data_IF_680225113307
#
_entry.id   IF_680225113307
#
_cell.length_a   1.000
_cell.length_b   1.000
_cell.length_c   1.000
_cell.angle_alpha   90.00
_cell.angle_beta   90.00
_cell.angle_gamma   90.00
#
_symmetry.space_group_name_H-M   'P 1'
#
loop_
_entity.id
_entity.type
_entity.pdbx_description
1 polymer ?
#
# COMPACT_ATOMS: atom_id res chain seq x y z
N UNK A 1 15.66 19.86 30.52
CA UNK A 1 16.53 20.26 28.71
C UNK A 1 16.00 20.18 27.39
N UNK A 2 14.85 21.06 27.34
CA UNK A 2 14.11 20.80 25.96
C UNK A 2 13.33 22.13 25.42
N UNK A 3 13.37 23.58 26.20
CA UNK A 3 12.65 23.91 25.01
C UNK A 3 13.14 25.15 24.82
N UNK A 4 14.59 25.51 24.74
CA UNK A 4 15.40 26.24 23.96
C UNK A 4 15.79 25.32 22.96
N UNK A 5 16.07 23.83 22.44
CA UNK A 5 16.03 23.85 21.15
C UNK A 5 14.71 23.42 20.34
N UNK A 6 13.62 23.61 20.80
CA UNK A 6 12.50 23.26 20.44
C UNK A 6 11.99 24.82 19.54
N UNK A 7 12.12 26.04 20.66
CA UNK A 7 11.57 26.94 20.07
C UNK A 7 13.14 27.33 18.57
N UNK A 8 14.14 26.59 18.94
CA UNK A 8 15.50 26.88 17.70
C UNK A 8 14.63 25.99 16.34
N UNK A 9 14.12 24.95 16.58
CA UNK A 9 13.57 24.39 15.67
C UNK A 9 12.82 24.89 14.59
N UNK A 10 11.34 25.06 15.81
CA UNK A 10 10.48 26.07 15.53
C UNK A 10 11.03 27.53 14.23
N UNK A 11 11.77 27.88 15.02
CA UNK A 11 12.57 28.82 13.88
C UNK A 11 13.21 28.95 12.89
N UNK A 12 13.48 27.79 13.04
CA UNK A 12 14.12 27.18 11.96
C UNK A 12 13.08 26.47 10.59
N UNK A 13 12.43 25.92 11.56
CA UNK A 13 11.38 25.57 10.51
C UNK A 13 10.52 26.60 9.62
N UNK A 14 9.89 27.18 10.40
CA UNK A 14 9.01 28.37 9.67
C UNK A 14 9.13 29.52 9.40
N UNK A 15 10.35 29.85 9.96
CA UNK A 15 11.09 31.68 10.15
C UNK A 15 12.43 31.94 8.88
N UNK A 16 13.02 30.88 8.59
CA UNK A 16 13.81 30.62 7.20
C UNK A 16 13.10 29.99 5.89
N UNK A 17 14.07 30.83 4.89
CA UNK A 17 13.32 30.27 3.70
C UNK A 17 13.65 28.77 3.05
N UNK A 18 12.84 28.18 2.96
CA UNK A 18 12.73 26.78 2.72
C UNK A 18 13.58 26.59 1.65
N UNK A 19 14.43 27.15 0.89
CA UNK A 19 16.10 26.79 0.30
C UNK A 19 16.77 27.28 0.95
N UNK A 20 17.24 27.50 2.25
CA UNK A 20 17.96 27.46 3.48
C UNK A 20 17.71 26.41 4.06
N UNK A 21 16.57 25.93 4.43
CA UNK A 21 15.98 25.11 5.46
C UNK A 21 16.88 23.58 4.71
N UNK A 22 16.67 23.35 3.10
CA UNK A 22 16.79 22.34 2.76
C UNK A 22 18.24 22.06 2.65
N UNK A 23 19.22 23.35 2.34
CA UNK A 23 20.52 23.22 2.48
C UNK A 23 21.22 23.07 3.53
N UNK A 24 20.28 23.50 4.93
CA UNK A 24 21.18 22.86 6.05
C UNK A 24 20.62 21.82 6.43
N UNK A 25 19.37 21.02 6.24
CA UNK A 25 19.27 19.41 6.35
C UNK A 25 19.91 18.74 5.22
N UNK A 26 20.33 19.17 4.15
CA UNK A 26 21.69 18.60 3.43
C UNK A 26 22.46 18.27 3.25
N UNK A 27 23.29 19.37 4.88
CA UNK A 27 24.81 19.35 5.20
C UNK A 27 24.76 18.53 6.28
N UNK A 28 23.64 18.79 6.88
CA UNK A 28 23.21 17.41 8.13
C UNK A 28 23.26 16.41 7.73
N UNK A 29 23.57 15.66 6.66
CA UNK A 29 23.41 14.25 6.27
C UNK A 29 24.59 13.42 6.72
N UNK A 30 24.46 12.65 8.00
CA UNK A 30 25.10 11.60 8.66
C UNK A 30 26.01 11.34 7.93
N UNK A 31 27.43 11.00 8.53
CA UNK A 31 28.69 10.72 7.25
C UNK A 31 28.21 9.56 6.58
N UNK A 32 28.17 9.17 5.25
CA UNK A 32 27.61 7.90 4.75
C UNK A 32 29.10 7.04 4.93
N UNK A 33 28.60 5.44 5.79
CA UNK A 33 29.22 4.85 5.94
C UNK A 33 30.08 4.27 4.54
N UNK A 34 31.30 4.45 4.68
CA UNK A 34 32.44 3.95 3.51
C UNK A 34 31.79 2.80 2.68
N UNK A 35 32.13 1.85 1.80
CA UNK A 35 31.78 1.02 0.96
C UNK A 35 32.91 0.04 1.30
N UNK A 36 34.01 0.43 1.87
CA UNK A 36 34.89 -0.51 2.72
C UNK A 36 34.62 -1.27 3.59
N UNK A 37 33.97 -0.27 4.75
CA UNK A 37 33.48 -0.32 6.13
C UNK A 37 32.40 -1.69 6.20
N UNK A 38 31.24 -1.06 5.35
CA UNK A 38 30.27 -2.29 4.86
C UNK A 38 30.61 -3.33 4.96
N UNK A 39 31.30 -3.55 4.40
CA UNK A 39 31.78 -4.73 3.74
C UNK A 39 32.44 -5.65 4.21
N UNK A 40 33.55 -4.82 5.33
CA UNK A 40 34.63 -5.32 6.52
C UNK A 40 33.23 -6.03 7.88
N UNK A 41 32.25 -5.52 7.76
CA UNK A 41 31.20 -5.83 9.07
C UNK A 41 29.82 -6.65 8.46
N UNK A 42 30.09 -6.39 7.04
CA UNK A 42 28.72 -7.15 6.38
C UNK A 42 28.20 -8.65 7.67
N UNK A 43 29.52 -9.09 7.71
CA UNK A 43 29.29 -10.61 8.19
C UNK A 43 28.62 -10.47 9.86
N UNK A 44 29.41 -9.24 10.58
CA UNK A 44 28.87 -9.41 12.01
C UNK A 44 27.38 -8.66 12.23
N UNK A 45 27.35 -7.55 11.30
CA UNK A 45 26.01 -7.03 11.45
C UNK A 45 24.73 -7.72 10.88
N UNK A 46 24.97 -9.07 9.82
CA UNK A 46 24.36 -9.99 8.94
C UNK A 46 24.09 -10.80 10.46
N UNK A 47 25.34 -11.63 11.44
CA UNK A 47 24.78 -12.03 12.43
C UNK A 47 24.40 -11.25 13.80
N UNK A 48 24.27 -10.50 13.96
CA UNK A 48 23.57 -9.31 14.85
C UNK A 48 22.22 -9.54 14.76
N UNK A 49 22.06 -9.14 13.06
CA UNK A 49 20.19 -8.95 13.09
C UNK A 49 19.56 -10.34 12.92
N UNK A 50 20.59 -11.12 12.91
CA UNK A 50 19.85 -12.41 13.32
C UNK A 50 19.85 -13.06 14.36
N UNK A 51 19.85 -12.57 15.31
CA UNK A 51 20.29 -12.63 16.43
C UNK A 51 19.02 -12.02 17.07
N UNK A 52 19.34 -10.61 16.87
CA UNK A 52 17.94 -9.97 16.99
C UNK A 52 16.43 -9.84 16.39
N UNK A 53 16.40 -10.91 15.40
CA UNK A 53 15.33 -11.25 14.64
C UNK A 53 14.47 -12.96 15.52
N UNK A 54 15.67 -13.73 16.34
CA UNK A 54 15.55 -14.78 16.66
C UNK A 54 14.59 -14.55 18.20
N UNK A 55 13.41 -14.59 18.09
CA UNK A 55 12.55 -14.43 19.52
C UNK A 55 13.36 -15.14 20.92
N UNK A 56 14.31 -14.80 21.86
CA UNK A 56 14.17 -15.73 22.55
C UNK A 56 12.73 -15.73 23.57
N UNK A 57 12.95 -17.46 23.64
CA UNK A 57 11.37 -17.89 24.32
C UNK A 57 11.50 -17.21 25.57
N UNK A 58 9.89 -16.86 25.59
CA UNK A 58 9.26 -16.39 26.78
C UNK A 58 9.80 -16.90 28.22
N UNK A 59 10.26 -17.80 28.34
CA UNK A 59 10.54 -18.87 29.73
C UNK A 59 12.18 -19.16 29.64
N UNK A 60 12.76 -18.34 28.93
CA UNK A 60 14.28 -18.38 29.94
C UNK A 60 14.70 -16.78 29.73
N UNK A 61 14.90 -16.70 31.37
CA UNK A 61 15.79 -15.27 31.74
C UNK A 61 17.36 -14.97 31.12
N UNK A 62 17.12 -15.29 29.99
CA UNK A 62 18.70 -15.04 29.19
C UNK A 62 18.42 -14.18 28.17
N UNK A 63 18.35 -12.33 29.38
CA UNK A 63 19.35 -11.92 29.27
C UNK A 63 20.29 -11.90 27.91
N UNK A 64 19.55 -11.42 27.28
CA UNK A 64 21.08 -10.72 25.96
C UNK A 64 21.79 -9.87 26.95
N UNK A 65 22.91 -10.11 27.34
CA UNK A 65 24.01 -9.48 28.32
C UNK A 65 23.56 -8.23 28.09
N UNK A 66 23.05 -7.62 28.94
CA UNK A 66 22.58 -5.93 27.97
C UNK A 66 23.74 -5.11 28.21
N UNK A 67 24.83 -5.46 28.54
CA UNK A 67 25.77 -4.90 28.77
C UNK A 67 26.82 -4.77 27.14
N UNK A 68 26.12 -5.38 26.17
CA UNK A 68 26.54 -5.57 24.87
C UNK A 68 26.10 -5.23 23.39
N UNK A 69 24.44 -4.35 23.72
CA UNK A 69 24.12 -4.02 22.93
C UNK A 69 23.39 -2.45 23.31
N UNK A 70 23.71 -1.62 22.62
CA UNK A 70 23.19 -0.57 23.32
C UNK A 70 21.49 -0.37 23.11
N UNK A 71 20.84 0.26 24.02
CA UNK A 71 19.45 0.49 24.20
C UNK A 71 18.77 0.74 22.70
N UNK A 72 19.41 2.06 22.39
CA UNK A 72 19.22 2.81 20.97
C UNK A 72 19.44 1.84 19.75
N UNK A 73 20.39 1.00 19.57
CA UNK A 73 20.60 0.14 18.66
C UNK A 73 19.44 -0.59 18.70
N UNK A 74 18.70 -1.05 19.45
CA UNK A 74 17.45 -1.88 19.83
C UNK A 74 16.22 -0.95 19.08
N UNK A 75 15.97 0.27 19.91
CA UNK A 75 14.91 1.07 19.04
C UNK A 75 15.42 1.44 17.96
N UNK A 76 15.98 2.14 17.43
CA UNK A 76 16.43 1.94 15.82
C UNK A 76 16.06 0.41 15.10
N UNK A 77 16.49 -0.48 15.18
CA UNK A 77 16.32 -1.71 15.18
C UNK A 77 14.81 -1.91 14.90
N UNK A 78 14.12 -2.11 16.40
CA UNK A 78 12.31 -2.31 15.84
C UNK A 78 11.40 -1.04 15.30
N UNK A 79 12.06 0.10 15.05
CA UNK A 79 11.81 1.61 14.14
C UNK A 79 11.97 0.91 12.69
N UNK A 80 12.88 0.21 12.52
CA UNK A 80 13.42 -0.35 11.24
C UNK A 80 12.32 -0.92 10.48
N UNK A 81 12.20 -2.57 11.26
CA UNK A 81 11.39 -3.72 10.97
C UNK A 81 9.81 -2.79 11.06
N UNK A 82 9.67 -2.18 12.21
CA UNK A 82 8.09 -1.18 11.98
C UNK A 82 8.34 -1.16 10.63
N UNK A 83 9.13 -0.48 10.29
CA UNK A 83 8.60 0.02 8.74
C UNK A 83 9.14 -0.88 7.64
N UNK A 84 9.95 -1.83 7.67
CA UNK A 84 10.18 -2.92 7.03
C UNK A 84 8.26 -3.38 6.50
N UNK A 85 7.77 -3.89 7.89
CA UNK A 85 6.78 -4.68 7.57
C UNK A 85 5.60 -3.68 6.98
N UNK A 86 5.55 -2.23 7.44
CA UNK A 86 4.68 -1.23 7.16
C UNK A 86 4.55 -1.24 5.56
N UNK A 87 5.92 -1.17 4.86
CA UNK A 87 6.01 -0.91 3.26
C UNK A 87 5.67 -2.52 2.74
N UNK A 88 6.06 -3.36 2.99
CA UNK A 88 5.11 -4.96 2.72
C UNK A 88 3.79 -4.75 2.85
N UNK A 89 3.44 -4.63 3.81
CA UNK A 89 1.70 -4.68 3.79
C UNK A 89 0.89 -3.45 2.51
N UNK A 90 1.79 -2.40 2.47
CA UNK A 90 1.11 -1.41 1.14
C UNK A 90 1.82 -2.25 0.02
N UNK A 91 2.67 -2.88 -0.21
CA UNK A 91 2.76 -3.72 -1.34
C UNK A 91 1.89 -4.38 -1.49
N UNK A 92 1.96 -5.19 -0.60
CA UNK A 92 0.64 -6.59 -0.83
C UNK A 92 -0.80 -5.91 -0.81
N UNK A 93 -1.00 -5.33 -0.13
CA UNK A 93 -2.16 -4.03 -0.64
C UNK A 93 -2.80 -3.92 -1.89
N UNK A 94 -1.34 -2.97 -2.57
CA UNK A 94 -1.27 -2.69 -3.76
C UNK A 94 -1.64 -4.13 -4.70
N UNK A 95 -1.01 -5.02 -4.38
CA UNK A 95 -0.70 -5.96 -5.72
C UNK A 95 -2.14 -6.78 -5.64
N UNK A 96 -3.06 -6.81 -4.13
CA UNK A 96 -4.29 -7.63 -4.08
C UNK A 96 -5.62 -5.94 -4.90
N UNK A 97 -5.24 -4.43 -4.42
CA UNK A 97 -6.02 -4.15 -5.55
C UNK A 97 -5.71 -4.14 -7.07
N UNK A 98 -4.35 -4.33 -7.61
CA UNK A 98 -4.47 -4.29 -8.74
C UNK A 98 -4.33 -5.66 -9.44
N UNK A 99 -5.12 -6.64 -8.85
CA UNK A 99 -4.88 -8.19 -9.47
C UNK A 99 -6.93 -8.00 -9.56
N UNK A 100 -7.37 -7.20 -8.84
CA UNK A 100 -8.97 -6.77 -9.09
C UNK A 100 -9.19 -6.53 -10.53
N UNK A 101 -8.08 -5.22 -11.11
CA UNK A 101 -8.63 -4.74 -11.86
C UNK A 101 -7.72 -5.21 -13.22
N UNK A 102 -7.17 -6.96 -13.48
CA UNK A 102 -6.42 -7.43 -14.15
C UNK A 102 -7.14 -7.40 -15.32
N UNK A 103 -8.57 -7.70 -15.20
CA UNK A 103 -9.75 -8.21 -16.64
C UNK A 103 -9.83 -6.39 -17.53
N UNK A 104 -9.85 -5.79 -16.40
CA UNK A 104 -10.01 -4.53 -17.46
C UNK A 104 -8.99 -4.01 -18.25
N UNK A 105 -7.98 -4.38 -18.34
CA UNK A 105 -6.77 -4.74 -19.53
C UNK A 105 -6.84 -5.52 -20.46
N UNK A 106 -7.18 -6.38 -20.22
CA UNK A 106 -7.84 -7.50 -21.30
C UNK A 106 -9.08 -6.73 -22.10
N UNK A 107 -10.30 -6.64 -21.90
CA UNK A 107 -11.37 -5.70 -22.55
C UNK A 107 -10.46 -4.90 -23.30
N UNK A 108 -9.64 -3.97 -22.91
CA UNK A 108 -8.93 -3.11 -23.60
C UNK A 108 -7.87 -3.56 -25.15
N UNK A 109 -7.26 -4.67 -24.88
CA UNK A 109 -6.77 -5.79 -25.66
C UNK A 109 -7.69 -6.10 -26.87
N UNK A 110 -9.30 -6.62 -26.89
CA UNK A 110 -10.08 -6.82 -27.19
C UNK A 110 -10.55 -5.68 -28.49
N UNK A 111 -10.53 -4.52 -27.96
CA UNK A 111 -10.88 -3.59 -28.78
C UNK A 111 -10.04 -2.62 -29.53
N UNK A 112 -8.68 -3.53 -29.61
CA UNK A 112 -7.52 -3.05 -30.78
C UNK A 112 -7.79 -3.71 -31.89
N UNK A 113 -8.43 -4.59 -32.56
CA UNK A 113 -8.35 -5.30 -33.62
C UNK A 113 -9.43 -4.06 -34.72
N UNK A 114 -8.67 -3.70 -35.65
CA UNK A 114 -9.02 -3.16 -37.03
C UNK A 114 -10.17 -1.93 -37.20
N UNK A 115 -9.59 -0.95 -37.30
CA UNK A 115 -9.53 -0.22 -38.74
C UNK A 115 -10.82 1.01 -38.34
N UNK A 116 -10.95 2.09 -38.51
CA UNK A 116 -11.81 2.93 -39.19
C UNK A 116 -12.85 3.30 -38.29
N UNK A 117 -13.05 4.16 -38.02
CA UNK A 117 -13.82 5.50 -38.00
C UNK A 117 -14.02 6.19 -36.51
N UNK A 118 -13.56 7.21 -36.26
CA UNK A 118 -13.99 8.54 -35.45
C UNK A 118 -15.63 9.21 -35.95
N UNK A 119 -16.08 8.09 -35.41
CA UNK A 119 -17.54 8.12 -35.62
C UNK A 119 -17.62 9.28 -34.40
N UNK A 120 -18.04 10.56 -34.73
CA UNK A 120 -18.89 10.97 -34.35
C UNK A 120 -19.44 11.03 -32.61
N UNK A 121 -18.59 11.38 -31.94
CA UNK A 121 -19.46 11.56 -30.02
C UNK A 121 -20.43 12.27 -30.37
N UNK A 122 -21.44 11.31 -30.00
CA UNK A 122 -22.74 11.56 -30.08
C UNK A 122 -23.26 12.66 -29.17
N UNK A 123 -22.92 14.07 -29.66
CA UNK A 123 -22.90 15.46 -28.39
C UNK A 123 -24.56 15.40 -27.99
N UNK A 124 -25.18 14.01 -28.31
CA UNK A 124 -26.48 14.35 -27.39
C UNK A 124 -26.27 13.53 -26.09
N UNK A 125 -25.59 12.25 -26.11
CA UNK A 125 -25.09 11.37 -24.69
C UNK A 125 -24.22 12.42 -23.87
N UNK A 126 -23.26 13.46 -24.56
CA UNK A 126 -22.58 13.91 -24.10
C UNK A 126 -23.51 15.41 -22.98
N UNK A 127 -24.49 15.61 -23.67
CA UNK A 127 -25.37 16.36 -23.07
C UNK A 127 -26.02 16.09 -22.31
N UNK A 128 -26.80 15.47 -22.20
CA UNK A 128 -27.41 13.63 -21.36
C UNK A 128 -26.97 13.74 -19.96
N UNK A 129 -25.58 13.14 -20.48
CA UNK A 129 -24.69 12.94 -18.94
C UNK A 129 -23.96 14.42 -18.14
N UNK A 130 -24.09 15.39 -19.02
CA UNK A 130 -23.76 17.13 -18.36
C UNK A 130 -25.03 17.28 -17.44
N UNK A 131 -26.34 17.30 -18.15
CA UNK A 131 -28.02 17.20 -16.82
C UNK A 131 -27.67 16.35 -16.12
N UNK A 132 -26.95 15.09 -15.76
CA UNK A 132 -26.93 14.71 -14.48
C UNK A 132 -25.93 15.57 -13.16
N UNK A 133 -24.97 16.07 -13.83
CA UNK A 133 -23.83 16.76 -13.21
C UNK A 133 -23.88 18.18 -12.60
N UNK A 134 -24.97 18.85 -13.75
CA UNK A 134 -25.57 19.85 -13.72
C UNK A 134 -26.53 20.62 -12.63
N UNK A 135 -26.87 21.08 -12.03
CA UNK A 135 -28.34 22.18 -11.03
C UNK A 135 -29.25 22.08 -12.21
N UNK A 136 -30.04 20.94 -12.87
CA UNK A 136 -31.28 22.02 -13.46
C UNK A 136 -32.45 22.66 -12.85
N UNK A 137 -32.79 24.13 -12.86
CA UNK A 137 -33.81 24.50 -12.26
C UNK A 137 -34.85 24.28 -13.35
N UNK A 138 -35.86 23.41 -12.52
CA UNK A 138 -37.16 22.91 -13.32
C UNK A 138 -38.39 24.17 -13.12
N UNK A 139 -38.71 24.73 -14.53
CA UNK A 139 -39.78 25.81 -13.99
C UNK A 139 -40.84 25.14 -13.93
N UNK A 140 -41.91 24.64 -12.81
CA UNK A 140 -42.97 24.44 -12.55
C UNK A 140 -43.82 25.08 -13.41
N UNK A 141 -44.47 24.77 -14.61
CA UNK A 141 -46.06 25.90 -15.54
C UNK A 141 -46.95 24.54 -15.76
N UNK A 142 -46.91 23.48 -15.31
CA UNK A 142 -47.86 22.48 -16.22
C UNK A 142 -48.77 22.76 -14.52
N UNK A 143 -50.58 21.88 -15.35
CA UNK A 143 -51.44 21.87 -14.37
C UNK A 143 -51.61 20.02 -13.53
N UNK A 144 -50.49 19.43 -14.31
CA UNK A 144 -50.10 18.00 -13.25
C UNK A 144 -49.84 17.99 -11.75
N UNK A 145 -49.73 19.19 -11.43
CA UNK A 145 -49.67 19.32 -10.02
C UNK A 145 -50.86 19.34 -9.32
N UNK A 146 -51.98 19.30 -10.05
CA UNK A 146 -53.18 19.01 -9.21
C UNK A 146 -53.45 17.79 -9.34
N UNK A 147 -53.27 16.49 -10.17
CA UNK A 147 -53.63 15.12 -9.79
C UNK A 147 -52.09 14.67 -9.18
N UNK A 148 -52.73 13.96 -7.90
CA UNK A 148 -52.08 12.95 -7.48
C UNK A 148 -51.91 11.60 -8.16
N UNK A 149 -50.79 11.57 -9.19
CA UNK A 149 -50.33 10.70 -10.00
C UNK A 149 -49.60 9.29 -8.84
N UNK A 150 -50.42 8.23 -8.75
CA UNK A 150 -49.78 6.86 -8.07
C UNK A 150 -48.99 6.08 -8.60
N UNK A 151 -47.78 6.84 -9.06
CA UNK A 151 -47.09 5.46 -10.06
C UNK A 151 -46.03 5.33 -9.20
N UNK A 152 -46.35 3.52 -9.15
CA UNK A 152 -45.83 2.78 -8.29
C UNK A 152 -44.02 2.39 -9.17
N UNK A 153 -43.50 3.15 -9.36
CA UNK A 153 -42.14 3.26 -10.16
C UNK A 153 -41.29 2.25 -9.36
N UNK A 154 -40.96 0.75 -9.44
CA UNK A 154 -40.47 0.15 -8.66
C UNK A 154 -39.27 0.94 -8.76
N UNK A 155 -38.60 1.71 -7.51
CA UNK A 155 -36.81 1.99 -7.63
C UNK A 155 -36.17 1.08 -7.07
N UNK A 156 -35.63 0.45 -8.00
CA UNK A 156 -34.76 -0.33 -7.98
C UNK A 156 -33.66 -0.09 -7.43
N UNK A 157 -33.35 -1.46 -6.38
CA UNK A 157 -32.27 -0.96 -5.11
C UNK A 157 -31.01 -0.21 -5.94
N UNK A 158 -30.60 0.91 -5.59
CA UNK A 158 -29.01 1.38 -5.36
C UNK A 158 -28.57 0.50 -4.74
N UNK A 159 -27.86 -0.11 -6.09
CA UNK A 159 -26.52 -0.97 -5.61
C UNK A 159 -25.22 -0.04 -4.79
N UNK A 160 -24.92 0.16 -3.56
CA UNK A 160 -24.19 0.90 -2.69
C UNK A 160 -22.51 0.01 -3.09
N UNK A 161 -21.66 0.93 -3.31
CA UNK A 161 -20.50 0.16 -3.11
C UNK A 161 -20.33 -0.51 -2.14
N UNK A 162 -19.52 -1.73 -1.71
CA UNK A 162 -19.19 -2.33 -0.60
C UNK A 162 -17.98 -2.12 0.02
N UNK A 163 -17.90 -2.15 0.83
CA UNK A 163 -16.20 -2.11 1.67
C UNK A 163 -15.61 -3.56 1.69
N UNK A 164 -14.10 -3.59 0.49
CA UNK A 164 -13.57 -5.16 0.96
C UNK A 164 -12.80 -4.95 1.77
N UNK A 165 -12.81 -6.65 2.74
CA UNK A 165 -11.63 -6.76 3.39
C UNK A 165 -10.60 -7.69 2.46
N UNK A 166 -9.48 -7.07 3.13
CA UNK A 166 -7.79 -7.57 2.75
C UNK A 166 -7.29 -8.40 3.58
N UNK A 167 -7.53 -9.74 3.41
CA UNK A 167 -6.33 -10.52 4.07
C UNK A 167 -5.12 -10.65 4.21
N UNK A 168 -4.46 -10.03 5.02
CA UNK A 168 -2.66 -10.21 4.59
C UNK A 168 -1.93 -10.71 5.11
N UNK A 169 -2.68 -11.60 6.22
CA UNK A 169 -2.01 -12.98 6.85
C UNK A 169 -2.09 -14.02 5.90
N UNK A 170 -2.40 -14.12 4.46
CA UNK A 170 -1.99 -15.05 3.83
C UNK A 170 -0.81 -15.88 3.75
N UNK A 171 -0.40 -17.41 3.59
CA UNK A 171 0.95 -17.71 3.65
C UNK A 171 1.76 -17.40 2.29
N UNK A 172 0.91 -17.23 0.96
CA UNK A 172 1.25 -16.71 -0.01
C UNK A 172 1.89 -15.37 0.31
N UNK A 173 1.93 -14.27 0.99
CA UNK A 173 2.23 -13.07 0.63
C UNK A 173 3.62 -13.35 1.60
N UNK A 174 3.63 -14.65 2.70
CA UNK A 174 4.87 -14.57 3.46
C UNK A 174 6.23 -15.12 2.56
N UNK A 175 6.17 -15.37 1.65
CA UNK A 175 7.23 -16.23 0.75
C UNK A 175 7.14 -15.16 -0.71
N UNK A 176 6.63 -14.31 -0.59
CA UNK A 176 6.89 -13.15 -2.19
C UNK A 176 8.08 -12.85 -1.95
N UNK A 177 8.50 -12.81 -3.16
CA UNK A 177 10.11 -12.39 -3.39
C UNK A 177 11.32 -12.94 -3.10
N UNK A 178 10.82 -13.56 -2.04
CA UNK A 178 12.42 -15.09 -1.73
C UNK A 178 12.15 -16.20 -2.92
N UNK A 179 13.78 -16.12 -2.96
CA UNK A 179 13.89 -17.10 -4.13
C UNK A 179 13.99 -18.58 -3.26
N UNK A 180 13.14 -20.09 -3.97
CA UNK A 180 13.48 -20.73 -3.12
C UNK A 180 15.19 -21.43 -3.58
N UNK A 181 15.89 -22.13 -2.69
CA UNK A 181 17.27 -22.99 -2.95
C UNK A 181 16.84 -24.21 -2.95
N UNK A 182 16.94 -24.46 -4.16
CA UNK A 182 17.29 -25.96 -5.02
C UNK A 182 17.24 -26.78 -3.69
N UNK A 183 18.17 -27.01 -3.02
CA UNK A 183 18.70 -27.95 -1.99
C UNK A 183 17.78 -28.13 -0.39
N UNK A 184 17.18 -27.23 -0.74
CA UNK A 184 16.06 -27.38 0.94
C UNK A 184 14.82 -27.23 0.24
N UNK A 185 14.33 -28.84 1.12
CA UNK A 185 12.75 -28.73 0.72
C UNK A 185 11.50 -27.90 1.61
N UNK A 186 11.25 -26.77 1.93
CA UNK A 186 10.81 -26.55 2.90
C UNK A 186 9.42 -26.62 3.07
N UNK A 187 8.97 -27.46 3.83
CA UNK A 187 7.42 -27.88 4.09
C UNK A 187 6.51 -27.53 3.99
N UNK A 188 6.19 -25.99 3.95
CA UNK A 188 5.36 -25.09 3.96
C UNK A 188 4.87 -24.90 2.15
N UNK A 189 6.10 -25.34 1.28
CA UNK A 189 5.70 -25.11 -0.58
C UNK A 189 5.08 -26.36 -0.71
N UNK A 190 4.92 -27.30 -0.34
CA UNK A 190 3.91 -28.43 -0.33
C UNK A 190 2.47 -28.83 -0.56
N UNK A 191 2.11 -27.01 0.30
CA UNK A 191 0.77 -27.33 0.99
C UNK A 191 -0.13 -26.44 -0.10
N UNK A 192 0.73 -25.41 -1.22
CA UNK A 192 -0.08 -24.54 -2.01
C UNK A 192 0.22 -25.53 -3.45
N UNK A 193 0.49 -26.11 -3.78
CA UNK A 193 0.34 -27.16 -4.75
C UNK A 193 -0.51 -28.17 -4.88
N UNK A 194 -0.89 -28.34 -3.74
CA UNK A 194 -2.18 -29.60 -3.44
C UNK A 194 -3.80 -28.39 -3.95
N UNK A 195 -3.60 -27.72 -3.32
CA UNK A 195 -5.13 -26.47 -3.65
C UNK A 195 -5.08 -26.39 -5.06
N UNK A 196 -4.04 -25.42 -5.53
CA UNK A 196 -4.48 -25.59 -7.38
C UNK A 196 -4.82 -26.70 -8.24
N UNK A 197 -4.40 -28.00 -8.11
CA UNK A 197 -4.71 -29.52 -8.60
C UNK A 197 -6.04 -29.97 -8.17
N UNK A 198 -6.61 -29.19 -7.22
CA UNK A 198 -8.34 -30.26 -6.50
C UNK A 198 -9.40 -28.86 -7.48
N UNK A 199 -9.25 -27.78 -8.43
CA UNK A 199 -10.33 -26.57 -8.62
C UNK A 199 -9.84 -27.06 -10.20
N UNK A 200 -9.02 -27.70 -10.38
CA UNK A 200 -9.04 -28.10 -12.35
C UNK A 200 -10.11 -29.17 -12.26
N UNK A 201 -10.51 -30.21 -11.27
CA UNK A 201 -11.05 -31.39 -11.46
C UNK A 201 -12.35 -30.92 -11.24
N UNK A 202 -13.49 -30.07 -11.09
CA UNK A 202 -14.69 -29.88 -10.85
C UNK A 202 -15.37 -29.00 -11.74
#
# INVERSE_FOLDING_TARGET
MSTINLIDQISLDYLINKDLTTKIQSKNKTKQITRKEKKFYRKRVLNLTRELLTPKNENEDLVINPTLVDEDLLCAFNNYIKACIRNFKILDKNDIIQHDYKYLDEDMKINNHEGDNVSEYNETKILDDNKLFMRRIESKSNLDNFVKIKSLTKTEPLILPKLREIHLDDPILRNKGIQKKENINIVYAENTKKEDDKKEKK
#
